data_IF_066647125034
#
_entry.id   IF_066647125034
#
_cell.length_a   1.000
_cell.length_b   1.000
_cell.length_c   1.000
_cell.angle_alpha   90.00
_cell.angle_beta   90.00
_cell.angle_gamma   90.00
#
_symmetry.space_group_name_H-M   'P 1'
#
loop_
_entity.id
_entity.type
_entity.pdbx_description
1 polymer ?
#
# COMPACT_ATOMS: atom_id res chain seq x y z
N UNK A 1 16.68 -1.88 -6.12
CA UNK A 1 17.47 -2.82 -6.94
C UNK A 1 18.75 -2.51 -7.31
N UNK A 2 18.91 -1.11 -7.80
CA UNK A 2 19.69 -0.46 -8.34
C UNK A 2 21.11 -0.40 -7.23
N UNK A 3 20.56 0.31 -6.34
CA UNK A 3 21.63 -0.11 -5.11
C UNK A 3 22.11 -0.98 -4.32
N UNK A 4 21.59 -2.38 -5.03
CA UNK A 4 22.03 -3.83 -4.14
C UNK A 4 21.25 -4.13 -2.86
N UNK A 5 20.26 -3.39 -2.50
CA UNK A 5 19.89 -3.54 -1.30
C UNK A 5 18.23 -4.52 -1.13
N UNK A 6 18.06 -4.73 -2.56
CA UNK A 6 16.78 -5.80 -3.05
C UNK A 6 17.88 -6.42 -4.19
N UNK A 7 18.37 -8.01 -4.07
CA UNK A 7 18.55 -8.60 -4.88
C UNK A 7 17.26 -9.81 -5.40
N UNK A 8 16.82 -9.07 -6.89
CA UNK A 8 16.14 -10.32 -7.40
C UNK A 8 16.16 -11.86 -7.37
N UNK A 9 15.12 -12.75 -6.94
CA UNK A 9 15.58 -13.86 -6.89
C UNK A 9 16.13 -14.55 -5.69
N UNK A 10 16.90 -13.40 -4.53
CA UNK A 10 17.79 -13.66 -3.63
C UNK A 10 16.81 -13.41 -2.12
N UNK A 11 16.49 -12.29 -2.39
CA UNK A 11 16.30 -11.01 -1.64
C UNK A 11 14.83 -12.18 -1.04
N UNK A 12 14.17 -12.41 0.32
CA UNK A 12 13.13 -12.70 0.72
C UNK A 12 12.06 -11.25 0.94
N UNK A 13 11.28 -11.58 -0.08
CA UNK A 13 10.42 -10.20 -0.41
C UNK A 13 8.43 -10.66 0.66
N UNK A 14 8.23 -9.83 1.12
CA UNK A 14 6.72 -10.04 1.56
C UNK A 14 6.04 -8.52 1.10
N UNK A 15 4.61 -8.98 1.36
CA UNK A 15 3.87 -7.76 0.61
C UNK A 15 2.55 -8.17 0.85
N UNK A 16 1.17 -6.79 1.23
CA UNK A 16 0.20 -6.93 0.92
C UNK A 16 -0.16 -5.88 0.02
N UNK A 17 -1.43 -5.68 -0.43
CA UNK A 17 -2.12 -5.00 -1.48
C UNK A 17 -0.88 -4.29 -2.57
N UNK A 18 -1.09 -3.42 -3.24
CA UNK A 18 -0.12 -2.95 -3.93
C UNK A 18 1.45 -3.48 -3.89
N UNK A 19 2.15 -3.42 -2.59
CA UNK A 19 2.96 -3.78 -2.08
C UNK A 19 3.50 -5.27 -2.37
N UNK A 20 2.20 -6.26 -2.45
CA UNK A 20 2.48 -7.49 -2.82
C UNK A 20 2.45 -8.11 -4.39
N UNK A 21 1.96 -6.77 -5.25
CA UNK A 21 2.27 -6.96 -6.55
C UNK A 21 3.65 -6.64 -7.09
N UNK A 22 3.86 -5.46 -5.94
CA UNK A 22 5.54 -4.85 -5.82
C UNK A 22 6.53 -5.82 -6.11
N UNK A 23 6.45 -6.53 -4.85
CA UNK A 23 7.32 -7.72 -4.33
C UNK A 23 7.56 -8.76 -4.85
N UNK A 24 6.45 -9.16 -5.90
CA UNK A 24 6.63 -10.03 -7.39
C UNK A 24 6.89 -10.13 -7.66
N UNK A 25 7.13 -8.71 -8.82
CA UNK A 25 7.64 -7.76 -10.07
C UNK A 25 8.52 -7.69 -9.24
N UNK A 26 9.59 -7.86 -8.49
CA UNK A 26 10.49 -7.05 -8.18
C UNK A 26 11.30 -8.92 -8.24
N UNK A 27 10.88 -9.55 -7.16
CA UNK A 27 11.54 -11.43 -6.93
C UNK A 27 11.48 -11.92 -8.48
N UNK A 28 10.47 -10.99 -9.56
CA UNK A 28 11.15 -11.71 -11.24
C UNK A 28 11.88 -11.12 -11.99
N UNK A 29 12.22 -9.92 -11.00
CA UNK A 29 13.48 -8.94 -11.67
C UNK A 29 12.87 -8.29 -12.58
N UNK A 30 11.69 -7.82 -12.58
CA UNK A 30 11.30 -6.23 -13.04
C UNK A 30 11.63 -5.03 -12.80
N UNK A 31 12.22 -4.45 -12.64
CA UNK A 31 12.82 -3.34 -12.48
C UNK A 31 12.04 -1.66 -12.24
N UNK A 32 12.66 -0.89 -11.90
CA UNK A 32 11.59 0.26 -11.25
C UNK A 32 10.80 0.65 -12.46
N UNK A 33 11.60 0.85 -13.56
CA UNK A 33 10.57 1.76 -14.62
C UNK A 33 9.69 0.55 -15.12
N UNK A 34 9.93 -0.60 -14.91
CA UNK A 34 9.13 -1.20 -15.79
C UNK A 34 8.05 -1.50 -14.67
N UNK A 35 8.04 -1.72 -13.42
CA UNK A 35 7.36 -1.83 -12.39
C UNK A 35 6.48 -0.24 -12.77
N UNK A 36 6.92 0.95 -12.63
CA UNK A 36 5.89 1.99 -13.06
C UNK A 36 5.08 2.23 -14.06
N UNK A 37 5.88 1.77 -15.76
CA UNK A 37 4.90 1.55 -16.42
C UNK A 37 3.71 0.48 -16.46
N UNK A 38 4.15 -0.58 -15.91
CA UNK A 38 3.02 -1.82 -15.51
C UNK A 38 1.84 -0.78 -14.93
N UNK A 39 2.12 -0.26 -13.56
CA UNK A 39 1.18 0.18 -12.86
C UNK A 39 0.53 1.60 -13.72
N UNK A 40 0.95 2.53 -14.41
CA UNK A 40 0.97 3.18 -14.95
C UNK A 40 -0.96 3.32 -16.28
N UNK A 41 0.54 2.49 -16.71
CA UNK A 41 -0.26 1.82 -17.76
C UNK A 41 -2.14 1.16 -17.66
N UNK A 42 -1.90 0.64 -16.78
CA UNK A 42 -3.02 -0.39 -15.72
C UNK A 42 -4.01 1.08 -15.55
N UNK A 43 -3.59 1.97 -15.06
CA UNK A 43 -4.47 2.74 -14.77
C UNK A 43 -4.81 4.04 -15.93
N UNK A 44 -3.99 4.21 -16.61
CA UNK A 44 -4.53 4.86 -18.16
C UNK A 44 -5.34 4.10 -18.52
N UNK A 45 -5.20 1.93 -19.02
CA UNK A 45 -6.27 1.59 -19.40
C UNK A 45 -8.03 2.00 -19.09
N UNK A 46 -7.55 1.82 -17.46
CA UNK A 46 -8.53 1.37 -16.73
C UNK A 46 -9.16 3.21 -16.94
N UNK A 47 -9.11 4.21 -17.15
CA UNK A 47 -9.96 5.37 -17.00
C UNK A 47 -10.16 5.59 -18.29
N UNK A 48 -9.30 4.89 -19.21
CA UNK A 48 -9.74 4.81 -21.21
C UNK A 48 -10.95 4.03 -20.50
N UNK A 49 -11.27 2.52 -20.05
CA UNK A 49 -12.02 1.55 -20.42
C UNK A 49 -13.77 2.21 -19.56
N UNK A 50 -13.29 2.59 -18.22
CA UNK A 50 -14.70 3.33 -17.48
C UNK A 50 -14.70 5.07 -17.24
N UNK A 51 -13.70 5.62 -17.66
CA UNK A 51 -13.37 6.92 -17.18
C UNK A 51 -13.17 7.40 -15.71
N UNK A 52 -12.89 6.03 -15.20
CA UNK A 52 -13.16 6.16 -13.65
C UNK A 52 -11.93 4.40 -13.13
N UNK A 53 -11.23 4.78 -12.12
CA UNK A 53 -10.33 3.55 -11.66
C UNK A 53 -11.13 2.32 -10.07
N UNK A 54 -11.93 3.67 -9.84
CA UNK A 54 -12.70 3.12 -8.95
C UNK A 54 -13.80 1.91 -9.15
N UNK A 55 -13.35 0.80 -8.73
CA UNK A 55 -14.09 -0.47 -8.87
C UNK A 55 -13.47 -1.37 -9.87
N UNK A 56 -13.17 -1.22 -10.54
CA UNK A 56 -11.73 -1.53 -11.78
C UNK A 56 -10.69 -2.19 -11.97
N UNK A 57 -10.10 -1.27 -11.52
CA UNK A 57 -8.69 -1.31 -11.82
C UNK A 57 -7.89 -3.21 -11.37
N UNK A 58 -8.54 -3.60 -10.86
CA UNK A 58 -8.43 -5.36 -10.00
C UNK A 58 -8.83 -5.93 -12.07
N UNK A 59 -9.65 -5.70 -12.63
CA UNK A 59 -9.80 -6.27 -13.85
C UNK A 59 -9.02 -5.87 -14.59
N UNK A 60 -8.49 -4.91 -14.72
CA UNK A 60 -6.88 -4.50 -15.68
C UNK A 60 -5.66 -5.12 -14.92
N UNK A 61 -5.43 -5.07 -14.08
CA UNK A 61 -4.38 -5.79 -12.99
C UNK A 61 -4.59 -7.05 -13.45
N UNK A 62 -5.51 -8.16 -13.41
CA UNK A 62 -5.92 -9.72 -13.23
C UNK A 62 -5.03 -9.69 -14.97
N UNK A 63 -5.60 -9.48 -15.67
CA UNK A 63 -5.57 -9.26 -17.15
C UNK A 63 -4.22 -8.77 -17.99
N UNK A 64 -3.29 -8.04 -17.32
CA UNK A 64 -1.98 -7.62 -17.33
C UNK A 64 -0.78 -8.59 -16.88
N UNK A 65 -1.42 -8.94 -15.58
CA UNK A 65 -0.36 -10.16 -14.99
C UNK A 65 -0.47 -11.61 -15.86
N UNK A 66 -2.08 -11.38 -16.02
CA UNK A 66 -2.04 -13.00 -17.06
C UNK A 66 -1.14 -13.14 -18.21
N UNK A 67 -0.86 -12.08 -18.75
CA UNK A 67 -0.16 -11.78 -20.13
C UNK A 67 0.97 -11.88 -19.94
N UNK A 68 1.69 -10.51 -18.76
CA UNK A 68 3.02 -10.48 -18.52
C UNK A 68 4.00 -11.31 -17.46
N UNK A 69 3.61 -12.21 -16.46
CA UNK A 69 3.75 -13.00 -16.02
C UNK A 69 4.28 -14.26 -16.61
N UNK A 70 5.42 -14.79 -16.36
CA UNK A 70 6.00 -16.05 -17.13
C UNK A 70 4.94 -17.11 -16.04
N UNK A 71 5.05 -18.02 -17.67
CA UNK A 71 4.60 -19.33 -16.58
C UNK A 71 5.01 -19.79 -15.82
N UNK A 72 5.98 -19.51 -15.56
CA UNK A 72 6.92 -20.34 -13.93
C UNK A 72 7.02 -19.56 -12.94
N UNK A 73 6.36 -18.11 -13.00
CA UNK A 73 5.84 -17.49 -12.38
C UNK A 73 6.07 -17.73 -10.93
N UNK A 74 4.87 -18.29 -10.80
CA UNK A 74 4.53 -19.16 -9.72
C UNK A 74 5.90 -20.19 -8.84
N UNK A 75 6.22 -20.60 -9.43
CA UNK A 75 7.47 -21.58 -9.06
C UNK A 75 8.83 -21.01 -8.58
N UNK A 76 8.74 -19.83 -9.35
CA UNK A 76 10.52 -18.55 -9.59
C UNK A 76 9.98 -17.72 -8.02
N UNK A 77 8.66 -17.75 -7.72
CA UNK A 77 7.94 -16.96 -6.08
C UNK A 77 8.41 -17.41 -5.14
N UNK A 78 7.65 -18.64 -5.08
CA UNK A 78 7.44 -19.84 -4.41
C UNK A 78 8.57 -20.28 -3.33
N UNK A 79 7.99 -19.26 -1.63
CA UNK A 79 8.69 -20.24 -0.90
C UNK A 79 9.75 -18.67 -0.85
N UNK A 80 10.20 -17.60 -1.64
CA UNK A 80 10.74 -16.30 -1.60
C UNK A 80 9.73 -15.18 -1.25
N UNK A 81 8.75 -14.91 -1.78
CA UNK A 81 7.71 -13.99 -1.62
C UNK A 81 6.84 -14.12 -0.87
N UNK A 82 6.45 -13.49 -0.04
CA UNK A 82 5.38 -13.66 1.26
C UNK A 82 4.11 -12.85 0.96
N UNK A 83 2.73 -13.15 0.20
CA UNK A 83 1.72 -12.17 -0.04
C UNK A 83 0.56 -12.64 1.27
N UNK A 84 -0.08 -11.18 2.07
CA UNK A 84 -0.91 -11.10 2.65
C UNK A 84 -2.20 -11.07 2.23
N UNK A 85 -3.51 -11.92 2.67
CA UNK A 85 -4.73 -11.82 2.71
C UNK A 85 -5.51 -11.37 3.96
N UNK A 86 -6.79 -10.81 3.72
CA UNK A 86 -7.08 -10.80 5.00
C UNK A 86 -8.89 -11.61 4.71
N UNK A 87 -8.77 -13.15 5.30
CA UNK A 87 -9.91 -13.67 5.07
C UNK A 87 -10.89 -13.35 5.99
N UNK A 88 -12.06 -13.74 5.82
CA UNK A 88 -13.49 -13.03 6.26
C UNK A 88 -13.76 -14.48 6.56
N UNK A 89 -14.43 -14.17 7.73
CA UNK A 89 -14.93 -15.11 8.93
C UNK A 89 -16.59 -14.79 8.31
N UNK A 90 -17.30 -15.80 7.18
CA UNK A 90 -18.72 -16.01 7.09
C UNK A 90 -19.96 -16.04 8.16
N UNK A 91 -19.25 -16.33 9.65
CA UNK A 91 -20.04 -16.36 10.87
C UNK A 91 -19.99 -14.57 11.41
N UNK A 92 -19.07 -13.55 10.48
CA UNK A 92 -19.49 -12.48 11.10
C UNK A 92 -19.82 -11.26 10.58
N UNK A 93 -20.38 -10.08 10.66
CA UNK A 93 -21.23 -8.95 10.30
C UNK A 93 -20.23 -7.78 10.06
N UNK A 94 -19.22 -7.52 10.79
CA UNK A 94 -18.04 -6.52 10.42
C UNK A 94 -17.07 -7.65 9.98
N UNK A 95 -15.86 -6.45 9.39
CA UNK A 95 -14.78 -6.74 8.70
C UNK A 95 -13.60 -6.96 9.86
N UNK A 96 -13.79 -6.82 11.39
CA UNK A 96 -13.46 -6.82 12.53
C UNK A 96 -12.68 -8.62 12.89
N UNK A 97 -11.65 -8.60 12.99
CA UNK A 97 -10.87 -10.22 13.67
C UNK A 97 -11.12 -10.97 12.15
N UNK A 98 -11.20 -10.04 11.30
CA UNK A 98 -10.81 -10.81 10.07
C UNK A 98 -9.25 -11.67 10.12
N UNK A 99 -8.91 -13.24 9.66
CA UNK A 99 -7.83 -13.56 10.09
C UNK A 99 -6.69 -13.24 8.72
N UNK A 100 -5.75 -13.02 9.65
CA UNK A 100 -4.38 -12.99 9.04
C UNK A 100 -4.31 -14.54 8.01
N UNK A 101 -4.24 -14.39 6.68
CA UNK A 101 -3.56 -15.16 6.24
C UNK A 101 -2.59 -15.23 5.27
N UNK A 102 -1.21 -15.55 5.71
CA UNK A 102 -0.08 -15.36 4.46
C UNK A 102 0.28 -16.77 3.80
N UNK A 103 0.45 -16.15 2.65
CA UNK A 103 0.83 -17.82 1.41
C UNK A 103 1.91 -17.08 1.02
N UNK A 104 2.58 -18.19 1.22
CA UNK A 104 3.97 -18.21 0.53
C UNK A 104 4.13 -19.23 -0.82
N UNK A 105 3.34 -19.71 -1.14
CA UNK A 105 3.11 -21.00 -2.36
C UNK A 105 1.89 -21.09 -3.14
N UNK A 106 2.11 -20.76 -4.29
CA UNK A 106 1.15 -21.40 -5.61
C UNK A 106 0.90 -22.23 -6.48
N UNK A 107 -0.14 -23.07 -6.59
CA UNK A 107 0.23 -24.22 -7.48
C UNK A 107 0.08 -23.91 -8.87
N UNK A 108 0.25 -22.69 -9.45
CA UNK A 108 0.16 -22.28 -10.92
C UNK A 108 0.20 -20.45 -10.82
N UNK A 109 0.51 -19.98 -11.96
CA UNK A 109 0.29 -18.42 -12.36
C UNK A 109 -0.74 -18.14 -12.32
N UNK A 110 -1.68 -18.93 -12.51
CA UNK A 110 -2.91 -18.36 -12.06
C UNK A 110 -3.87 -18.20 -10.95
N UNK A 111 -2.96 -19.19 -9.76
CA UNK A 111 -3.14 -19.26 -8.54
C UNK A 111 -2.23 -17.81 -8.13
N UNK A 112 -1.16 -17.84 -8.49
CA UNK A 112 -0.85 -16.41 -8.10
C UNK A 112 -1.30 -15.35 -8.22
N UNK A 113 -1.80 -15.30 -9.80
CA UNK A 113 -2.50 -13.82 -10.22
C UNK A 113 -3.91 -13.74 -9.45
N UNK A 114 -4.56 -14.48 -8.83
CA UNK A 114 -5.56 -15.08 -7.91
C UNK A 114 -5.53 -14.21 -6.40
N UNK A 115 -4.29 -14.45 -5.95
CA UNK A 115 -3.37 -13.93 -5.16
C UNK A 115 -2.96 -12.86 -4.90
N UNK A 116 -2.45 -12.33 -5.54
CA UNK A 116 -2.27 -11.04 -5.32
C UNK A 116 -3.35 -9.91 -5.65
N UNK A 117 -4.23 -9.90 -7.08
CA UNK A 117 -5.57 -9.25 -7.21
C UNK A 117 -6.28 -9.47 -5.82
N UNK A 118 -5.95 -10.39 -5.33
CA UNK A 118 -7.09 -10.79 -3.80
C UNK A 118 -6.93 -10.07 -2.38
N UNK A 119 -5.24 -9.68 -2.73
CA UNK A 119 -4.38 -8.88 -1.75
C UNK A 119 -4.63 -7.81 -2.17
N UNK A 120 -5.05 -7.14 -2.93
CA UNK A 120 -4.96 -5.46 -3.44
C UNK A 120 -6.36 -5.50 -3.38
N UNK A 121 -7.67 -6.23 -3.28
CA UNK A 121 -9.34 -6.18 -3.40
C UNK A 121 -9.85 -5.38 -2.34
N UNK A 122 -9.24 -3.87 -2.20
CA UNK A 122 -10.17 -3.16 -1.52
C UNK A 122 -11.42 -2.50 -1.78
N UNK A 123 -12.23 -3.22 -1.21
CA UNK A 123 -14.00 -3.46 -0.92
C UNK A 123 -14.47 -1.77 -1.30
N UNK A 124 -15.00 -1.75 -3.07
CA UNK A 124 -15.63 -0.95 -3.74
C UNK A 124 -14.83 0.41 -4.29
N UNK A 125 -13.33 -0.08 -4.16
CA UNK A 125 -12.17 0.92 -4.46
C UNK A 125 -11.41 0.65 -5.80
N UNK A 126 -10.60 -1.06 -5.19
CA UNK A 126 -10.19 -1.43 -6.05
C UNK A 126 -11.14 -2.63 -7.34
N UNK A 127 -12.21 -3.10 -6.37
CA UNK A 127 -12.90 -4.43 -7.27
C UNK A 127 -14.57 -3.66 -6.98
N UNK A 128 -15.01 -4.53 -7.57
CA UNK A 128 -16.84 -3.72 -7.48
C UNK A 128 -17.64 -4.31 -6.49
N UNK A 129 -16.59 -4.89 -6.05
CA UNK A 129 -17.97 -6.11 -4.78
C UNK A 129 -16.84 -5.97 -3.53
N UNK A 130 -17.77 -6.19 -2.04
CA UNK A 130 -17.41 -6.13 -1.11
C UNK A 130 -16.19 -6.79 -0.53
N UNK A 131 -15.85 -8.07 -1.65
CA UNK A 131 -14.76 -9.28 -1.01
C UNK A 131 -14.86 -10.11 -2.44
N UNK A 132 -13.41 -10.77 -2.84
CA UNK A 132 -13.72 -11.47 -3.80
C UNK A 132 -12.98 -12.69 -3.52
N UNK A 133 -13.07 -13.75 -3.96
CA UNK A 133 -12.61 -15.27 -3.99
C UNK A 133 -11.31 -15.17 -3.79
N UNK A 134 -10.62 -16.28 -2.83
CA UNK A 134 -9.32 -17.04 -3.07
C UNK A 134 -9.13 -18.22 -2.71
N UNK A 135 -8.88 -19.41 -3.37
CA UNK A 135 -8.95 -20.61 -3.27
C UNK A 135 -10.53 -21.07 -2.15
N UNK A 136 -11.56 -20.58 -2.80
CA UNK A 136 -13.11 -20.80 -2.36
C UNK A 136 -13.51 -20.54 -1.03
N UNK A 137 -12.63 -18.98 -0.73
CA UNK A 137 -12.53 -18.28 0.44
C UNK A 137 -12.99 -17.17 1.05
N UNK A 138 -13.47 -16.09 0.75
CA UNK A 138 -14.06 -14.74 1.12
C UNK A 138 -13.11 -13.88 1.83
N UNK A 139 -12.08 -13.08 0.79
CA UNK A 139 -11.00 -12.62 1.15
C UNK A 139 -11.22 -10.77 0.27
N UNK A 140 -10.44 -9.55 1.22
CA UNK A 140 -10.51 -8.84 0.95
C UNK A 140 -8.73 -8.28 0.96
N UNK A 141 -8.43 -7.19 1.12
CA UNK A 141 -6.85 -6.48 0.66
C UNK A 141 -6.21 -7.11 2.36
N UNK A 142 -5.15 -7.48 1.79
CA UNK A 142 -4.41 -7.69 2.97
C UNK A 142 -4.10 -7.06 4.30
N UNK A 143 -4.08 -5.37 4.04
CA UNK A 143 -4.01 -4.68 4.81
C UNK A 143 -5.36 -4.68 5.80
N UNK A 144 -5.65 -5.46 5.74
CA UNK A 144 -7.45 -5.06 7.28
C UNK A 144 -6.96 -6.06 8.19
N UNK A 145 -5.91 -7.32 7.79
CA UNK A 145 -5.83 -8.15 9.30
C UNK A 145 -4.01 -8.47 9.42
N UNK A 146 -3.45 -8.02 8.21
CA UNK A 146 -1.71 -8.29 8.69
C UNK A 146 -0.99 -7.36 8.65
N UNK A 147 0.16 -7.49 9.90
CA UNK A 147 0.90 -5.85 9.49
C UNK A 147 2.18 -6.90 9.50
N UNK A 148 3.21 -5.55 10.22
CA UNK A 148 4.93 -6.19 9.69
C UNK A 148 4.85 -7.49 10.72
N UNK A 149 4.38 -7.75 11.84
CA UNK A 149 4.86 -8.75 12.59
C UNK A 149 4.48 -10.05 11.60
N UNK A 150 3.14 -10.20 11.19
CA UNK A 150 2.48 -11.69 10.28
C UNK A 150 3.57 -11.24 8.97
N UNK A 151 3.68 -10.70 8.41
CA UNK A 151 4.60 -10.46 6.86
C UNK A 151 5.92 -10.46 7.22
N UNK A 152 6.75 -10.50 8.20
CA UNK A 152 7.96 -10.55 9.03
C UNK A 152 8.14 -11.59 10.06
N UNK A 153 7.49 -12.61 10.44
CA UNK A 153 7.23 -13.45 11.44
C UNK A 153 8.49 -14.56 10.78
N UNK A 154 9.41 -14.69 11.58
CA UNK A 154 10.63 -15.65 11.71
C UNK A 154 11.77 -15.27 10.64
N UNK A 155 11.65 -14.00 10.76
CA UNK A 155 12.57 -13.47 9.67
C UNK A 155 13.81 -12.63 11.21
N UNK A 156 15.27 -12.26 11.30
CA UNK A 156 15.55 -12.09 12.12
C UNK A 156 16.13 -10.61 11.88
N UNK A 157 15.74 -10.05 10.50
CA UNK A 157 15.94 -9.14 10.13
C UNK A 157 15.10 -8.67 8.78
N UNK A 158 13.90 -7.70 8.75
CA UNK A 158 12.67 -7.41 8.10
C UNK A 158 12.55 -6.06 8.01
N UNK A 159 12.28 -5.67 6.86
CA UNK A 159 12.92 -4.33 6.31
C UNK A 159 11.77 -3.71 6.03
N UNK A 160 11.35 -1.87 6.11
CA UNK A 160 10.11 -1.50 5.58
C UNK A 160 10.31 -0.58 4.41
N UNK A 161 9.30 -0.39 3.77
CA UNK A 161 9.14 0.57 2.36
C UNK A 161 7.75 0.86 2.46
N UNK A 162 7.27 2.22 1.95
CA UNK A 162 6.15 2.05 1.75
C UNK A 162 5.49 3.44 0.99
N UNK A 163 4.05 3.64 0.20
CA UNK A 163 3.93 4.92 -0.28
C UNK A 163 2.96 6.21 -0.24
N UNK A 164 2.82 6.20 0.87
CA UNK A 164 2.11 7.18 1.28
C UNK A 164 2.21 8.26 2.53
N UNK A 165 3.49 8.65 3.14
CA UNK A 165 3.74 9.34 4.47
C UNK A 165 4.45 10.19 4.16
N UNK A 166 4.51 11.38 5.24
CA UNK A 166 4.63 12.85 5.22
C UNK A 166 5.47 12.67 6.39
N UNK A 167 6.80 12.67 6.59
CA UNK A 167 7.43 13.08 7.45
C UNK A 167 8.17 14.60 7.69
N UNK A 168 9.06 14.81 8.99
CA UNK A 168 9.17 16.41 9.23
C UNK A 168 9.44 17.42 8.02
N UNK A 169 10.03 16.88 6.99
CA UNK A 169 10.28 17.72 5.68
C UNK A 169 9.14 18.04 4.75
N UNK A 170 8.30 17.20 4.89
CA UNK A 170 6.61 17.42 4.31
C UNK A 170 6.15 19.29 4.75
N UNK A 171 5.45 19.55 3.63
CA UNK A 171 4.99 21.30 4.43
C UNK A 171 4.20 21.19 5.20
N UNK A 172 4.20 21.41 5.99
CA UNK A 172 3.46 21.12 7.21
C UNK A 172 1.88 21.71 7.43
N UNK A 173 1.37 21.87 5.88
CA UNK A 173 0.02 22.55 6.55
C UNK A 173 -0.78 21.46 6.40
N UNK A 174 -1.32 21.18 7.59
CA UNK A 174 -2.90 20.62 7.78
C UNK A 174 -3.33 22.07 7.54
N UNK A 175 -3.70 22.84 6.36
CA UNK A 175 -4.89 23.83 6.36
C UNK A 175 -6.08 23.29 5.85
N UNK A 176 -6.51 23.08 6.95
CA UNK A 176 -8.40 22.81 6.72
C UNK A 176 -9.20 23.85 6.35
N UNK A 177 -8.82 24.72 5.70
CA UNK A 177 -9.60 25.79 4.80
C UNK A 177 -8.98 25.56 3.14
N UNK A 178 -7.98 24.85 3.39
CA UNK A 178 -7.56 24.38 1.64
C UNK A 178 -7.69 22.80 1.77
N UNK A 179 -7.98 21.91 2.27
CA UNK A 179 -8.32 20.61 2.24
C UNK A 179 -9.65 20.44 2.89
N UNK A 180 -10.50 20.79 2.94
CA UNK A 180 -11.95 20.74 3.43
C UNK A 180 -11.95 18.72 3.44
N UNK A 181 -11.87 17.84 3.28
CA UNK A 181 -12.14 16.49 3.76
C UNK A 181 -11.14 16.25 4.96
N UNK A 182 -9.86 17.00 5.12
CA UNK A 182 -9.26 16.79 6.77
C UNK A 182 -9.53 17.75 7.58
N UNK A 183 -10.78 18.51 7.43
CA UNK A 183 -10.53 19.22 8.61
C UNK A 183 -12.25 18.07 9.42
N UNK A 184 -12.84 17.13 8.87
CA UNK A 184 -13.15 16.24 9.85
C UNK A 184 -12.17 15.07 10.48
N UNK A 185 -10.74 15.44 10.29
CA UNK A 185 -9.45 14.54 10.70
C UNK A 185 -8.77 14.26 11.90
N UNK A 186 -9.74 16.20 12.75
CA UNK A 186 -8.72 17.39 13.51
C UNK A 186 -7.47 17.11 12.91
N UNK A 187 -7.02 17.39 11.79
CA UNK A 187 -5.70 17.80 11.29
C UNK A 187 -5.32 19.64 12.53
N UNK A 188 -6.42 19.83 12.39
CA UNK A 188 -6.34 21.25 12.98
C UNK A 188 -5.94 21.31 14.35
N UNK A 189 -5.72 20.38 14.92
CA UNK A 189 -5.44 20.79 16.47
C UNK A 189 -3.83 20.89 16.54
N UNK A 190 -3.86 21.87 17.38
CA UNK A 190 -2.30 23.15 18.21
C UNK A 190 -1.68 21.78 18.62
N UNK A 191 -2.46 20.82 19.12
CA UNK A 191 -1.92 19.75 19.98
C UNK A 191 -1.29 18.28 19.14
N UNK A 192 -1.87 18.47 17.68
CA UNK A 192 -0.91 17.40 16.64
C UNK A 192 -0.27 18.52 16.28
N UNK A 193 1.10 19.17 17.06
CA UNK A 193 2.25 19.50 16.31
C UNK A 193 3.13 18.26 16.21
N UNK A 194 2.42 16.94 16.79
CA UNK A 194 3.16 15.56 17.29
C UNK A 194 3.11 14.60 15.84
N UNK A 195 3.44 13.85 14.35
CA UNK A 195 2.99 13.39 13.86
C UNK A 195 1.85 11.89 14.37
N UNK A 196 0.68 11.95 13.69
CA UNK A 196 -0.12 11.08 13.82
C UNK A 196 0.76 9.80 14.19
N UNK A 197 0.08 9.63 15.37
CA UNK A 197 0.77 8.20 16.36
C UNK A 197 1.15 6.88 15.34
N UNK A 198 2.62 6.97 14.50
CA UNK A 198 3.53 5.66 13.93
C UNK A 198 3.71 5.30 14.97
N UNK A 199 3.61 3.71 15.24
CA UNK A 199 4.51 2.92 15.61
C UNK A 199 5.60 3.18 14.15
N UNK A 200 6.14 4.15 14.15
CA UNK A 200 7.65 3.73 13.81
C UNK A 200 8.43 3.29 14.52
N UNK A 201 8.80 1.99 14.28
CA UNK A 201 10.10 1.71 15.31
C UNK A 201 9.83 0.95 16.52
N UNK A 202 9.78 -0.20 16.52
CA UNK A 202 10.05 -0.78 17.99
C UNK A 202 10.60 -2.31 17.85
N UNK A 203 11.81 -2.11 18.97
CA UNK A 203 13.04 -3.19 18.75
C UNK A 203 12.24 -3.84 19.71
N UNK A 204 11.57 -4.92 19.02
CA UNK A 204 11.27 -5.97 19.00
C UNK A 204 12.17 -7.18 19.40
N UNK A 205 13.26 -7.45 20.60
CA UNK A 205 13.97 -8.34 20.98
C UNK A 205 13.31 -9.56 21.08
N UNK A 206 12.39 -10.76 21.40
CA UNK A 206 11.75 -11.85 22.26
C UNK A 206 12.49 -11.61 24.04
N UNK A 207 11.52 -10.53 24.86
CA UNK A 207 12.01 -10.71 25.65
C UNK A 207 12.26 -9.59 26.64
N UNK A 208 12.24 -8.30 26.38
CA UNK A 208 12.03 -7.12 27.02
C UNK A 208 11.73 -5.88 26.16
N UNK A 209 11.21 -4.93 27.66
CA UNK A 209 10.84 -3.84 26.79
C UNK A 209 11.67 -2.49 26.02
N UNK A 210 10.72 -1.73 25.08
CA UNK A 210 11.27 -1.08 23.90
C UNK A 210 12.38 0.16 24.74
N UNK A 211 13.07 0.17 24.42
CA UNK A 211 14.17 1.91 23.95
C UNK A 211 15.12 1.18 22.96
N UNK A 212 14.73 2.19 21.88
CA UNK A 212 15.86 2.75 20.74
C UNK A 212 16.86 2.89 21.27
N UNK A 213 18.26 2.66 20.51
CA UNK A 213 18.13 2.74 18.95
C UNK A 213 19.00 1.94 18.07
N UNK A 214 18.94 2.08 16.78
CA UNK A 214 19.99 1.16 15.45
C UNK A 214 19.18 -0.17 15.03
N UNK A 215 18.70 -0.10 14.41
CA UNK A 215 17.96 -1.64 13.18
C UNK A 215 17.49 -0.88 12.01
N UNK A 216 18.12 -0.93 10.61
CA UNK A 216 17.71 -0.69 9.13
C UNK A 216 17.42 -1.91 8.67
N UNK A 217 16.07 -1.88 8.04
CA UNK A 217 15.92 -2.85 7.20
C UNK A 217 14.70 -1.98 6.08
N UNK A 218 14.40 -2.78 4.68
CA UNK A 218 12.70 -2.12 3.41
C UNK A 218 11.74 -3.28 2.73
N UNK A 219 10.42 -2.92 2.67
CA UNK A 219 9.22 -4.08 2.33
C UNK A 219 9.19 -3.24 1.47
N UNK A 220 8.89 -3.38 0.02
CA UNK A 220 6.99 -2.72 -0.73
C UNK A 220 6.28 -2.50 0.23
N UNK A 221 5.16 -1.54 -0.68
CA UNK A 221 4.61 -0.87 0.20
C UNK A 221 2.87 -1.30 0.53
N UNK A 222 2.28 -0.87 1.80
CA UNK A 222 1.08 -0.79 2.06
C UNK A 222 0.04 0.12 1.93
N UNK A 223 -0.88 0.49 1.75
CA UNK A 223 -2.32 1.14 2.29
C UNK A 223 -3.12 0.31 3.03
N UNK A 224 -4.13 1.14 3.89
CA UNK A 224 -3.43 1.26 5.81
C UNK A 224 -3.08 0.31 6.31
N UNK A 225 -2.52 0.23 7.22
CA UNK A 225 -2.73 -0.58 8.34
C UNK A 225 -4.12 0.02 9.25
N UNK A 226 -5.03 -0.85 9.35
CA UNK A 226 -6.75 0.14 9.76
C UNK A 226 -6.21 0.25 11.22
N UNK A 227 -6.80 1.68 11.53
CA UNK A 227 -6.79 2.08 12.89
C UNK A 227 -7.49 1.52 13.81
N UNK A 228 -7.71 1.66 14.76
CA UNK A 228 -8.41 0.67 15.86
C UNK A 228 -9.85 1.13 15.82
N UNK A 229 -10.26 1.41 14.50
CA UNK A 229 -11.79 1.27 14.43
C UNK A 229 -12.40 1.03 13.46
N UNK A 230 -11.17 0.11 12.44
CA UNK A 230 -11.65 -0.58 11.21
C UNK A 230 -12.39 -1.62 11.81
N UNK A 231 -12.26 -2.35 12.52
CA UNK A 231 -13.03 -3.46 13.28
C UNK A 231 -14.32 -3.24 14.15
N UNK A 232 -14.82 -1.74 13.64
CA UNK A 232 -16.17 -1.30 13.86
C UNK A 232 -16.52 -1.38 12.58
N UNK A 233 -16.49 -1.46 11.04
CA UNK A 233 -17.37 -1.34 10.06
C UNK A 233 -17.69 -2.45 9.92
N UNK A 234 -19.07 -2.47 10.04
CA UNK A 234 -20.27 -3.46 9.93
C UNK A 234 -20.14 -3.66 7.78
N UNK A 235 -20.07 -4.67 7.17
CA UNK A 235 -20.37 -5.39 6.20
C UNK A 235 -21.33 -4.57 5.57
N UNK A 236 -22.37 -4.37 6.30
CA UNK A 236 -23.62 -3.00 5.43
C UNK A 236 -23.04 -1.80 5.88
N UNK A 237 -22.38 -1.43 6.20
CA UNK A 237 -21.68 -0.24 6.53
C UNK A 237 -20.79 0.60 4.87
N UNK A 238 -20.20 -0.96 4.91
CA UNK A 238 -19.19 -0.80 3.34
C UNK A 238 -19.99 -1.42 2.75
N UNK A 239 -21.02 -2.15 2.52
CA UNK A 239 -22.03 -2.23 1.10
C UNK A 239 -22.90 -0.68 0.76
N UNK A 240 -23.01 -0.04 1.73
CA UNK A 240 -23.98 1.49 1.86
C UNK A 240 -22.71 2.01 0.93
N UNK A 241 -21.55 2.17 1.39
CA UNK A 241 -20.34 3.18 0.58
C UNK A 241 -20.47 2.38 -1.14
N UNK A 242 -20.54 0.86 -1.06
CA UNK A 242 -20.63 0.54 -2.57
C UNK A 242 -21.91 1.13 -3.71
N UNK A 243 -22.74 1.88 -2.93
CA UNK A 243 -23.68 2.47 -3.61
C UNK A 243 -24.82 1.07 -3.79
N UNK A 244 -24.68 0.28 -2.95
CA UNK A 244 -25.91 -1.09 -3.20
C UNK A 244 -26.73 -1.15 -2.34
N UNK A 245 -28.38 -0.57 -2.65
CA UNK A 245 -29.50 -1.11 -1.53
C UNK A 245 -29.66 -2.06 -1.01
N UNK A 246 -28.56 -1.93 0.50
CA UNK A 246 -29.29 -2.49 1.40
C UNK A 246 -29.83 -1.30 2.53
N UNK A 247 -31.22 -1.45 2.67
CA UNK A 247 -32.46 -0.73 3.35
C UNK A 247 -31.78 -1.47 4.77
N UNK A 248 -31.53 -0.60 5.97
CA UNK A 248 -31.93 -0.61 7.02
C UNK A 248 -31.21 0.48 8.01
N UNK A 249 -32.00 1.14 9.11
CA UNK A 249 -31.75 2.28 9.62
C UNK A 249 -30.57 3.01 10.29
N UNK A 250 -29.73 4.21 10.26
CA UNK A 250 -28.42 4.32 10.52
C UNK A 250 -28.30 5.44 12.23
N UNK A 251 -26.91 5.00 12.15
CA UNK A 251 -26.66 5.87 13.22
C UNK A 251 -24.93 5.95 13.34
N UNK A 252 -24.20 7.03 13.23
CA UNK A 252 -22.95 7.60 13.67
C UNK A 252 -22.08 7.17 12.86
N UNK A 253 -20.84 8.18 11.63
CA UNK A 253 -19.72 8.12 11.32
C UNK A 253 -18.17 8.17 11.71
N UNK A 254 -17.43 7.80 11.54
CA UNK A 254 -15.81 7.67 11.73
C UNK A 254 -15.13 8.04 10.64
N UNK A 255 -14.05 9.27 10.86
CA UNK A 255 -12.99 9.25 10.26
C UNK A 255 -11.70 8.84 11.48
N UNK A 256 -10.61 8.04 11.07
CA UNK A 256 -10.00 7.39 12.11
C UNK A 256 -8.14 7.25 11.63
N UNK A 257 -7.16 7.87 12.08
CA UNK A 257 -5.83 8.10 11.67
C UNK A 257 -5.46 6.63 10.77
N UNK A 258 -4.82 6.72 9.91
CA UNK A 258 -3.37 5.69 9.63
C UNK A 258 -2.12 6.41 9.74
N UNK A 259 -1.56 5.21 10.37
CA UNK A 259 -0.17 5.26 10.18
C UNK A 259 0.21 4.55 8.83
N UNK A 260 0.92 5.72 8.57
CA UNK A 260 1.71 4.81 6.78
C UNK A 260 2.89 5.29 6.72
N UNK A 261 3.74 4.80 5.62
CA UNK A 261 4.81 4.91 5.14
C UNK A 261 6.02 6.04 6.23
N UNK A 262 7.55 6.61 5.30
CA UNK A 262 8.64 7.46 5.49
C UNK A 262 8.76 8.94 4.16
N UNK A 263 7.50 9.15 3.62
CA UNK A 263 8.14 10.16 2.70
C UNK A 263 8.35 11.43 3.18
N UNK A 264 8.56 12.48 2.87
CA UNK A 264 8.77 13.86 3.48
C UNK A 264 9.98 13.49 4.72
N UNK A 265 10.72 12.58 4.26
CA UNK A 265 11.49 12.55 5.55
C UNK A 265 12.94 12.98 5.29
N UNK A 266 13.25 12.80 3.74
CA UNK A 266 14.35 13.09 3.07
C UNK A 266 14.41 14.18 2.30
N UNK A 267 13.34 14.00 1.62
CA UNK A 267 12.93 15.27 0.65
C UNK A 267 11.84 15.88 0.80
N UNK A 268 11.64 17.16 0.58
CA UNK A 268 10.48 18.15 0.35
C UNK A 268 9.41 17.75 -0.60
N UNK A 269 7.92 17.82 0.26
CA UNK A 269 6.78 17.52 -0.83
C UNK A 269 7.44 18.26 -2.64
N UNK A 270 6.77 17.47 -3.90
CA UNK A 270 7.16 18.01 -5.17
C UNK A 270 5.83 18.92 -5.05
N UNK A 271 6.22 20.01 -6.02
CA UNK A 271 5.73 20.88 -6.81
C UNK A 271 4.73 20.14 -7.59
N UNK A 272 3.67 20.48 -7.98
CA UNK A 272 2.31 19.90 -8.78
C UNK A 272 2.62 21.17 -10.30
N UNK A 273 2.73 20.23 -11.09
CA UNK A 273 2.93 20.71 -12.41
C UNK A 273 1.86 21.00 -12.97
N UNK A 274 0.65 21.14 -12.51
CA UNK A 274 -0.62 21.84 -13.11
C UNK A 274 -0.87 23.26 -12.29
N UNK A 275 -0.11 23.74 -11.44
CA UNK A 275 0.07 25.07 -10.69
C UNK A 275 0.56 25.59 -10.06
N UNK A 276 1.84 24.89 -10.45
CA UNK A 276 3.54 25.73 -9.87
C UNK A 276 3.37 25.54 -8.15
N UNK A 277 2.24 24.70 -7.68
CA UNK A 277 2.49 24.80 -5.87
C UNK A 277 2.77 23.75 -5.73
N UNK A 278 3.68 23.88 -4.04
CA UNK A 278 4.16 22.92 -3.94
C UNK A 278 2.89 21.76 -3.03
N UNK A 279 2.63 20.81 -3.18
CA UNK A 279 1.84 19.84 -2.61
C UNK A 279 1.63 19.72 -0.96
N UNK A 280 0.40 20.15 -0.52
CA UNK A 280 0.16 19.94 0.68
C UNK A 280 0.26 18.38 1.32
N UNK A 281 0.63 18.59 2.54
CA UNK A 281 0.88 17.34 3.40
C UNK A 281 -1.08 16.84 3.01
N UNK A 282 -2.03 17.35 3.44
CA UNK A 282 -3.24 16.89 3.27
C UNK A 282 -3.51 16.26 1.78
N UNK A 283 -3.57 17.23 0.83
CA UNK A 283 -3.40 16.66 -0.47
C UNK A 283 -2.64 15.60 -0.76
N UNK A 284 -1.29 15.30 -0.48
CA UNK A 284 -0.76 14.09 -0.30
C UNK A 284 -1.29 13.08 -0.19
N UNK A 285 -1.68 12.79 1.38
CA UNK A 285 -2.57 11.85 1.61
C UNK A 285 -4.12 11.89 1.42
N UNK A 286 -4.65 12.57 0.49
CA UNK A 286 -5.66 12.70 0.03
C UNK A 286 -5.43 11.84 -1.33
N UNK A 287 -4.75 12.24 -2.42
CA UNK A 287 -4.27 11.60 -3.50
C UNK A 287 -4.47 9.94 -3.44
N UNK A 288 -4.13 9.20 -2.28
CA UNK A 288 -4.25 7.74 -2.37
C UNK A 288 -5.57 7.54 -1.84
N UNK A 289 -5.82 8.29 -2.05
CA UNK A 289 -7.84 7.15 -1.66
C UNK A 289 -8.76 8.40 -2.88
N UNK A 290 -8.35 9.37 -3.70
CA UNK A 290 -9.49 10.24 -4.04
C UNK A 290 -8.34 11.37 -5.44
N UNK A 291 -7.75 10.77 -5.89
CA UNK A 291 -7.08 12.05 -6.64
C UNK A 291 -7.72 12.70 -7.89
N UNK A 292 -7.72 14.09 -8.08
CA UNK A 292 -8.42 14.41 -8.86
C UNK A 292 -8.37 13.91 -9.97
N UNK A 293 -9.54 13.70 -10.93
CA UNK A 293 -9.26 12.57 -11.84
C UNK A 293 -8.26 13.27 -13.26
N UNK A 294 -8.94 14.73 -13.49
CA UNK A 294 -7.58 15.44 -14.49
C UNK A 294 -6.58 15.47 -14.35
N UNK A 295 -6.27 14.97 -13.00
CA UNK A 295 -4.43 14.77 -12.82
C UNK A 295 -4.01 13.57 -12.06
N UNK A 296 -4.73 12.77 -12.19
CA UNK A 296 -4.61 11.13 -12.04
C UNK A 296 -2.91 10.47 -12.48
N UNK A 297 -2.59 10.78 -13.30
CA UNK A 297 -1.71 10.29 -14.17
C UNK A 297 -0.69 11.43 -13.85
N UNK A 298 -0.54 12.68 -13.83
CA UNK A 298 0.48 12.84 -13.08
C UNK A 298 0.33 13.34 -11.67
N UNK A 299 -0.43 13.00 -11.13
CA UNK A 299 -0.10 12.38 -9.32
C UNK A 299 0.79 11.29 -9.30
N UNK A 300 0.09 10.01 -10.21
CA UNK A 300 0.95 8.67 -10.57
C UNK A 300 3.01 9.38 -10.48
N UNK A 301 2.51 10.49 -11.34
CA UNK A 301 4.18 10.36 -11.75
C UNK A 301 4.93 11.06 -10.94
N UNK A 302 4.05 11.87 -10.25
CA UNK A 302 4.92 12.82 -8.97
C UNK A 302 4.88 12.00 -7.96
N UNK A 303 3.90 10.99 -7.31
CA UNK A 303 4.33 10.30 -6.60
C UNK A 303 5.41 9.01 -6.84
N UNK A 304 5.44 8.44 -7.94
CA UNK A 304 6.80 7.79 -8.26
C UNK A 304 8.28 8.70 -8.17
N UNK A 305 7.90 9.83 -8.68
CA UNK A 305 9.88 10.63 -8.46
C UNK A 305 9.97 10.95 -7.21
N UNK A 306 8.70 11.35 -6.31
CA UNK A 306 9.11 11.54 -5.04
C UNK A 306 9.92 10.16 -4.32
N UNK A 307 9.18 8.88 -4.54
CA UNK A 307 9.35 7.63 -3.80
C UNK A 307 11.29 7.56 -4.30
N UNK A 308 10.97 7.81 -5.80
CA UNK A 308 12.60 7.55 -6.04
C UNK A 308 13.66 8.19 -5.29
N UNK A 309 13.39 9.44 -5.38
CA UNK A 309 14.32 10.67 -4.47
C UNK A 309 14.19 10.21 -3.13
N UNK A 310 13.41 9.94 -2.11
CA UNK A 310 13.12 9.62 -1.24
C UNK A 310 14.31 8.07 -0.79
N UNK A 311 14.07 7.06 -1.78
CA UNK A 311 14.53 6.02 -1.94
C UNK A 311 16.22 6.22 -1.88
N UNK A 312 16.22 7.58 -2.81
CA UNK A 312 17.74 7.36 -3.53
C UNK A 312 18.63 8.15 -1.83
N UNK A 313 17.95 9.30 -0.99
CA UNK A 313 18.19 9.88 -0.23
C UNK A 313 18.46 8.94 1.52
N UNK A 314 17.77 7.84 0.97
CA UNK A 314 17.61 6.58 2.24
C UNK A 314 19.08 6.16 2.05
N UNK A 315 19.47 5.16 0.60
CA UNK A 315 19.96 4.64 0.36
C UNK A 315 21.18 5.18 0.87
N UNK A 316 21.48 6.46 0.42
CA UNK A 316 22.88 7.44 0.60
C UNK A 316 23.48 7.73 2.03
N UNK A 317 22.36 8.10 3.00
CA UNK A 317 22.37 8.06 4.57
C UNK A 317 22.82 6.49 5.10
N UNK A 318 22.47 5.50 4.22
CA UNK A 318 22.61 4.40 4.58
C UNK A 318 24.06 3.83 4.14
N UNK A 319 24.65 4.48 3.37
CA UNK A 319 26.01 4.03 2.68
C UNK A 319 25.80 2.77 1.62
N UNK A 320 24.43 2.68 1.04
CA UNK A 320 24.04 2.08 0.19
C UNK A 320 24.75 3.04 -1.37
N UNK A 321 26.09 3.08 -1.90
CA UNK A 321 26.57 3.53 -2.69
C UNK A 321 26.10 3.06 -4.47
N UNK A 322 25.56 3.77 -5.31
CA UNK A 322 25.32 3.15 -6.71
C UNK A 322 26.43 2.10 -6.68
N UNK A 323 25.44 1.01 -7.06
CA UNK A 323 26.64 0.25 -7.49
C UNK A 323 27.59 0.15 -8.72
N UNK A 324 28.67 0.66 -8.58
CA UNK A 324 29.54 1.13 -9.88
C UNK A 324 29.52 0.14 -10.74
N UNK A 325 28.96 0.65 -12.44
CA UNK A 325 29.17 -0.44 -13.35
C UNK A 325 30.24 -0.73 -13.58
N UNK A 326 30.74 -2.23 -13.44
CA UNK A 326 32.11 -2.35 -14.06
C UNK A 326 31.84 -2.72 -14.92
N UNK A 327 32.08 -1.64 -16.29
CA UNK A 327 32.38 -1.56 -17.38
C UNK A 327 33.42 -2.63 -18.28
#
# INVERSE_FOLDING_TARGET
>A
MERGVIKPGVSHLSGLSGGALTAVLTALGFDGAQQREFFVSAVAECVERWGSCKGHINEVLRERLADCLPDDAASKVSGRVRVALSQLDAGRTSLNGSASWVVGEWASKADLVSCLTASDHIPCFTGPTLYTMFRNEPVIDGGYANGFEQLCSGQPECLKVSTFHIGALGDSACDAGLCASMAASKCASPERREPIPSTLYQRCRRGNRCAVPSCRRLLAPAIPQNGPLAGQWRIREVAERCGMNATLPVRGGLAGPYPLPDWGKWNKLPIKPWDGKRVLACEWQEWATNPPPEHTLAIMQLTYDQGVKDAESWAEEHGYLPLQLVT
#
